data_IF_874952517846
#
_entry.id   IF_874952517846
#
_cell.length_a   1.000
_cell.length_b   1.000
_cell.length_c   1.000
_cell.angle_alpha   90.00
_cell.angle_beta   90.00
_cell.angle_gamma   90.00
#
_symmetry.space_group_name_H-M   'P 1'
#
loop_
_entity.id
_entity.type
_entity.pdbx_description
1 polymer ?
#
# COMPACT_ATOMS: atom_id res chain seq x y z
N UNK A 1 3.85 8.21 -1.30
CA UNK A 1 2.63 7.67 -0.59
C UNK A 1 2.29 6.70 0.16
N UNK A 2 2.72 5.48 -0.46
CA UNK A 2 2.91 4.76 0.10
C UNK A 2 4.01 3.95 1.56
N UNK A 3 5.22 4.43 1.07
CA UNK A 3 6.39 4.51 1.62
C UNK A 3 6.56 5.06 2.59
N UNK A 4 5.86 6.35 2.04
CA UNK A 4 5.70 7.51 3.32
C UNK A 4 4.64 7.25 4.67
N UNK A 5 3.26 6.80 3.98
CA UNK A 5 2.69 6.32 5.04
C UNK A 5 2.69 4.99 5.92
N UNK A 6 3.46 4.03 5.56
CA UNK A 6 3.75 3.24 5.94
C UNK A 6 5.44 3.72 7.20
N UNK A 7 5.92 4.88 6.88
CA UNK A 7 7.14 5.16 8.02
C UNK A 7 6.15 6.21 8.64
N UNK A 8 5.10 6.65 8.56
CA UNK A 8 4.77 7.09 9.96
C UNK A 8 4.13 5.92 10.70
N UNK A 9 3.26 5.36 9.88
CA UNK A 9 2.22 4.00 10.69
C UNK A 9 3.93 3.37 11.50
N UNK A 10 5.25 3.31 10.86
CA UNK A 10 6.27 2.59 11.85
C UNK A 10 6.54 3.20 13.44
N UNK A 11 6.64 4.54 12.91
CA UNK A 11 7.15 5.37 13.86
C UNK A 11 6.08 5.58 15.35
N UNK A 12 4.82 5.75 14.52
CA UNK A 12 3.54 5.89 15.23
C UNK A 12 3.27 4.15 16.21
N UNK A 13 3.96 3.66 16.20
CA UNK A 13 3.85 2.24 16.30
C UNK A 13 5.12 1.95 17.88
N UNK A 14 6.11 2.23 17.00
CA UNK A 14 7.63 2.52 17.93
C UNK A 14 6.92 3.34 19.18
N UNK A 15 6.77 4.43 18.90
CA UNK A 15 6.54 5.69 19.73
C UNK A 15 5.10 5.19 20.87
N UNK A 16 4.14 3.78 20.50
CA UNK A 16 3.60 3.29 21.70
C UNK A 16 4.55 2.42 22.75
N UNK A 17 5.50 1.73 22.00
CA UNK A 17 6.36 1.22 22.60
C UNK A 17 5.60 -1.10 22.36
N UNK A 18 5.29 -1.13 20.53
CA UNK A 18 4.77 -1.88 20.09
C UNK A 18 6.02 -2.79 19.16
N UNK A 19 6.27 -3.59 19.40
CA UNK A 19 7.64 -3.99 18.61
C UNK A 19 6.91 -4.84 17.04
N UNK A 20 7.31 -4.00 15.94
CA UNK A 20 7.36 -3.71 15.29
C UNK A 20 8.21 -4.56 13.63
N UNK A 21 7.40 -5.37 13.39
CA UNK A 21 8.69 -5.81 12.15
C UNK A 21 8.80 -5.21 11.07
N UNK A 22 9.87 -4.57 9.94
CA UNK A 22 9.49 -2.85 9.49
C UNK A 22 8.54 -3.35 8.49
N UNK A 23 8.70 -2.73 7.51
CA UNK A 23 7.28 -2.85 5.79
C UNK A 23 8.20 -3.77 5.65
N UNK A 24 7.67 -4.61 5.19
CA UNK A 24 8.39 -5.80 4.28
C UNK A 24 7.47 -5.41 2.64
N UNK A 25 8.25 -5.34 1.73
CA UNK A 25 7.76 -5.06 0.40
C UNK A 25 7.27 -6.08 -0.10
N UNK A 26 5.79 -6.30 -0.49
CA UNK A 26 5.47 -7.78 -0.99
C UNK A 26 5.57 -7.80 -2.70
N UNK A 27 5.35 -8.64 -3.13
CA UNK A 27 5.54 -8.52 -4.84
C UNK A 27 4.42 -7.59 -5.48
N UNK A 28 4.81 -6.23 -6.30
CA UNK A 28 4.42 -6.26 -7.13
C UNK A 28 3.20 -6.24 -7.87
N UNK A 29 2.07 -5.86 -8.09
CA UNK A 29 1.15 -6.67 -8.80
C UNK A 29 0.71 -5.83 -9.83
N UNK A 30 1.24 -6.10 -11.26
CA UNK A 30 1.35 -5.14 -12.24
C UNK A 30 0.02 -5.68 -13.47
N UNK A 31 -1.22 -5.26 -13.63
CA UNK A 31 -1.53 -5.48 -14.59
C UNK A 31 -1.75 -4.72 -16.02
N UNK A 32 -1.25 -5.34 -17.01
CA UNK A 32 -1.26 -4.53 -18.16
C UNK A 32 -2.20 -4.29 -19.10
N UNK A 33 -2.32 -3.44 -19.78
CA UNK A 33 -3.81 -3.67 -20.56
C UNK A 33 -2.84 -2.84 -21.96
N UNK A 34 -4.00 -3.64 -23.01
CA UNK A 34 -3.09 -2.85 -24.31
C UNK A 34 -4.69 -2.12 -24.33
N UNK A 35 -4.73 -1.36 -25.62
CA UNK A 35 -5.78 -0.66 -25.88
C UNK A 35 -5.48 -0.20 -27.58
N UNK A 36 -6.50 -0.45 -27.88
CA UNK A 36 -6.19 0.18 -29.57
C UNK A 36 -6.59 1.66 -29.69
N UNK A 37 -5.26 2.68 -29.65
CA UNK A 37 -5.48 4.04 -29.76
C UNK A 37 -6.78 4.65 -31.21
N UNK A 38 -6.19 3.96 -32.13
CA UNK A 38 -7.39 3.98 -33.52
C UNK A 38 -8.95 3.34 -33.30
N UNK A 39 -9.82 4.53 -33.78
CA UNK A 39 -11.14 3.36 -33.95
C UNK A 39 -11.21 2.82 -34.90
N UNK A 40 -10.42 3.00 -35.97
CA UNK A 40 -10.67 2.10 -36.96
C UNK A 40 -9.10 1.61 -38.07
N UNK A 41 -9.09 0.84 -38.26
CA UNK A 41 -8.40 0.09 -39.25
C UNK A 41 -6.71 0.20 -38.88
N UNK A 42 -6.32 0.86 -37.78
CA UNK A 42 -5.04 0.86 -37.70
C UNK A 42 -4.93 0.10 -36.59
N UNK A 43 -4.53 -1.54 -36.46
CA UNK A 43 -4.05 -2.11 -35.60
C UNK A 43 -2.76 -2.10 -35.12
N UNK A 44 -1.82 -1.67 -35.94
CA UNK A 44 -0.50 -1.20 -35.44
C UNK A 44 -0.16 -0.47 -33.56
N UNK A 45 -1.37 0.59 -33.62
CA UNK A 45 -0.93 1.71 -33.41
C UNK A 45 -2.08 0.96 -31.97
N UNK A 46 -0.91 0.70 -30.64
CA UNK A 46 -1.82 0.41 -29.30
C UNK A 46 -1.02 1.29 -27.99
N UNK A 47 -1.70 1.46 -27.80
CA UNK A 47 -1.33 1.98 -25.96
C UNK A 47 -1.49 0.93 -25.32
N UNK A 48 -0.40 1.15 -24.30
CA UNK A 48 -0.32 0.36 -23.57
C UNK A 48 -0.28 1.09 -21.87
N UNK A 49 -0.75 0.43 -21.42
CA UNK A 49 -1.13 0.95 -19.25
C UNK A 49 -0.96 -0.23 -18.90
N UNK A 50 -0.54 0.22 -18.06
CA UNK A 50 -0.24 -0.49 -16.30
C UNK A 50 -1.19 0.22 -14.92
N UNK A 51 -1.36 -1.00 -14.41
CA UNK A 51 -1.77 -0.35 -12.83
C UNK A 51 -0.94 -1.03 -12.42
N UNK A 52 0.17 -0.79 -11.54
CA UNK A 52 1.08 -1.38 -10.33
C UNK A 52 0.25 -0.61 -9.04
N UNK A 53 -0.32 -2.29 -8.27
CA UNK A 53 -0.88 -2.44 -7.14
C UNK A 53 0.68 -2.52 -6.05
N UNK A 54 0.88 -1.58 -5.28
CA UNK A 54 1.89 -1.78 -4.13
C UNK A 54 1.63 -2.60 -3.08
N UNK A 55 1.87 -3.46 -2.84
CA UNK A 55 1.47 -3.92 -1.00
C UNK A 55 2.75 -4.00 0.10
N UNK A 56 2.64 -3.61 0.92
CA UNK A 56 3.50 -3.51 2.09
C UNK A 56 3.00 -4.10 3.34
N UNK A 57 3.63 -4.99 3.61
CA UNK A 57 3.24 -5.87 4.99
C UNK A 57 3.91 -5.34 6.47
N UNK A 58 3.26 -5.23 6.95
CA UNK A 58 3.73 -4.67 8.82
C UNK A 58 3.37 -5.87 9.77
N UNK A 59 3.97 -6.36 10.19
CA UNK A 59 3.99 -7.58 11.46
C UNK A 59 4.40 -7.00 12.75
N UNK A 60 3.43 -6.78 13.70
CA UNK A 60 3.00 -6.37 14.96
C UNK A 60 3.46 -7.09 15.64
N UNK A 61 4.38 -7.44 16.75
CA UNK A 61 4.55 -8.15 17.93
C UNK A 61 4.41 -7.13 19.21
N UNK A 62 3.70 -7.90 20.12
CA UNK A 62 2.81 -7.93 21.24
C UNK A 62 1.71 -6.67 21.01
N UNK A 63 0.58 -6.61 20.57
CA UNK A 63 -0.21 -5.37 20.32
C UNK A 63 -0.46 -5.11 21.91
N UNK A 64 -0.46 -3.45 22.17
CA UNK A 64 -0.80 -2.74 23.39
C UNK A 64 -2.41 -1.81 22.74
N UNK A 65 -3.48 -2.07 23.81
CA UNK A 65 -4.57 -1.62 23.66
C UNK A 65 -4.27 -0.38 22.82
N UNK A 66 -3.35 0.77 23.63
CA UNK A 66 -2.77 2.38 22.95
C UNK A 66 -2.50 2.04 21.73
N UNK A 67 -1.73 1.23 21.15
CA UNK A 67 -1.29 1.09 20.39
C UNK A 67 -2.30 1.12 19.04
N UNK A 68 -3.25 -0.44 19.17
CA UNK A 68 -4.30 -0.13 18.02
C UNK A 68 -5.40 0.67 18.11
N UNK A 69 -6.09 1.82 19.02
CA UNK A 69 -6.16 3.52 19.10
C UNK A 69 -5.83 4.29 18.18
N UNK A 70 -4.03 4.02 18.48
CA UNK A 70 -3.26 5.15 17.58
C UNK A 70 -3.33 4.48 16.61
N UNK A 71 -3.03 3.21 15.89
CA UNK A 71 -3.53 3.25 14.36
C UNK A 71 -4.90 3.55 13.74
N UNK A 72 -5.92 3.11 14.49
CA UNK A 72 -7.64 3.64 13.91
C UNK A 72 -7.50 4.83 13.87
N UNK A 73 -7.01 5.87 14.75
CA UNK A 73 -6.55 7.11 14.97
C UNK A 73 -5.72 8.28 13.95
N UNK A 74 -5.02 7.25 13.23
CA UNK A 74 -4.14 7.86 12.32
C UNK A 74 -4.66 8.35 11.10
N UNK A 75 -4.35 9.63 10.11
CA UNK A 75 -4.94 10.47 9.01
C UNK A 75 -4.20 9.53 8.30
N UNK A 76 -4.33 8.72 7.22
CA UNK A 76 -3.81 8.02 6.26
C UNK A 76 -4.12 8.70 5.12
N UNK A 77 -3.28 9.22 4.10
CA UNK A 77 -3.73 9.50 2.43
C UNK A 77 -4.72 9.20 1.84
N UNK A 78 -5.63 9.49 1.19
CA UNK A 78 -6.76 8.92 0.75
C UNK A 78 -6.76 8.17 -0.42
N UNK A 79 -4.90 7.79 -0.97
CA UNK A 79 -4.86 6.54 -1.86
C UNK A 79 -4.16 5.79 -1.51
N UNK A 80 -4.08 5.12 0.19
CA UNK A 80 -3.51 4.27 0.50
C UNK A 80 -4.52 2.91 1.56
N UNK A 81 -5.22 1.82 0.88
CA UNK A 81 -6.08 0.80 1.91
C UNK A 81 -5.04 0.14 2.48
N UNK A 82 -6.03 -0.25 3.91
CA UNK A 82 -5.01 -0.64 4.99
C UNK A 82 -5.73 -2.05 5.30
N UNK A 83 -5.77 -3.06 5.64
CA UNK A 83 -6.28 -3.90 5.92
C UNK A 83 -5.77 -4.69 7.05
N UNK A 84 -6.42 -4.86 8.53
CA UNK A 84 -5.89 -5.45 9.08
C UNK A 84 -6.44 -6.67 9.48
N UNK A 85 -5.22 -7.68 9.77
CA UNK A 85 -6.05 -9.48 10.76
C UNK A 85 -5.00 -9.04 11.82
N UNK A 86 -5.74 -10.23 13.05
CA UNK A 86 -6.06 -9.94 14.28
C UNK A 86 -5.79 -11.37 14.08
#
# INVERSE_FOLDING_TARGET
LIDQSAQEIVETAKRTGAVVKGPVPLPTRIERFDILRSPHVNKTSRDQFEIRTHQRLMDIVDPTDKTVDALMKLDLPAGVDVEIKL
#
